data_IF_327857116098
#
_entry.id   IF_327857116098
#
_cell.length_a   1.000
_cell.length_b   1.000
_cell.length_c   1.000
_cell.angle_alpha   90.00
_cell.angle_beta   90.00
_cell.angle_gamma   90.00
#
_symmetry.space_group_name_H-M   'P 1'
#
loop_
_entity.id
_entity.type
_entity.pdbx_description
1 polymer ?
#
# COMPACT_ATOMS: atom_id res chain seq x y z
N UNK A 1 -7.45 63.35 43.59
CA UNK A 1 -6.02 62.47 43.85
C UNK A 1 -6.38 61.07 43.02
N UNK A 2 -6.52 60.55 41.83
CA UNK A 2 -6.69 59.49 40.96
C UNK A 2 -5.67 58.57 40.99
N UNK A 3 -5.41 57.23 41.67
CA UNK A 3 -4.25 56.55 41.18
C UNK A 3 -4.80 55.78 40.25
N UNK A 4 -3.88 55.85 38.75
CA UNK A 4 -4.01 54.82 37.71
C UNK A 4 -3.36 53.62 38.11
N UNK A 5 -3.42 52.08 38.02
CA UNK A 5 -3.13 51.09 38.67
C UNK A 5 -2.66 50.25 36.59
N UNK A 6 -1.08 50.84 36.09
CA UNK A 6 -1.28 49.99 34.71
C UNK A 6 -0.90 48.57 34.87
N UNK A 7 -1.95 47.61 34.28
CA UNK A 7 -1.02 46.48 34.54
C UNK A 7 -1.01 45.81 33.39
N UNK A 8 0.58 45.44 33.14
CA UNK A 8 1.41 45.29 32.53
C UNK A 8 1.01 43.26 32.40
N UNK A 9 0.19 42.81 31.07
CA UNK A 9 -0.09 41.84 30.43
C UNK A 9 1.33 41.20 30.06
N UNK A 10 2.05 40.49 30.22
CA UNK A 10 2.86 39.54 29.94
C UNK A 10 2.72 38.79 28.93
N UNK A 11 2.14 38.57 27.70
CA UNK A 11 2.26 37.45 26.59
C UNK A 11 3.95 36.38 26.78
N UNK A 12 3.46 35.58 27.21
CA UNK A 12 4.42 34.59 27.00
C UNK A 12 4.35 34.00 25.89
N UNK A 13 5.08 33.86 25.03
CA UNK A 13 5.14 33.10 23.47
C UNK A 13 5.26 31.86 23.47
N UNK A 14 4.28 30.96 22.91
CA UNK A 14 5.14 29.57 23.13
C UNK A 14 6.14 29.06 22.69
N UNK A 15 7.43 28.88 23.06
CA UNK A 15 8.81 28.57 22.86
C UNK A 15 8.47 26.99 22.41
N UNK A 16 8.41 27.28 20.98
CA UNK A 16 8.28 25.73 20.28
C UNK A 16 9.70 24.66 20.09
N UNK A 17 10.18 24.23 21.06
CA UNK A 17 11.37 23.02 21.64
C UNK A 17 11.43 22.61 20.32
N UNK A 18 12.90 22.66 19.65
CA UNK A 18 13.06 22.19 18.77
C UNK A 18 13.04 20.63 18.88
N UNK A 19 12.77 19.88 17.84
CA UNK A 19 13.49 18.38 18.40
C UNK A 19 14.86 18.15 18.89
N UNK A 20 14.96 17.29 19.80
CA UNK A 20 16.52 17.19 19.99
C UNK A 20 17.21 16.45 19.59
N UNK A 21 18.32 16.88 19.01
CA UNK A 21 19.20 16.00 18.21
C UNK A 21 19.48 14.49 19.13
N UNK A 22 18.77 13.41 18.78
CA UNK A 22 18.78 12.39 19.28
C UNK A 22 20.90 12.23 19.45
N UNK A 23 21.66 12.12 20.28
CA UNK A 23 22.66 11.63 19.91
C UNK A 23 22.37 10.18 19.85
N UNK A 24 23.50 9.87 18.35
CA UNK A 24 23.75 8.43 17.90
C UNK A 24 24.26 7.67 19.09
N UNK A 25 23.55 6.70 19.66
CA UNK A 25 23.25 5.69 20.33
C UNK A 25 24.41 4.84 19.59
N UNK A 26 25.63 4.72 20.24
CA UNK A 26 25.99 3.00 20.25
C UNK A 26 25.62 2.01 19.92
N UNK A 27 25.51 1.62 18.72
CA UNK A 27 24.59 0.42 18.08
C UNK A 27 22.94 1.09 17.73
N UNK A 28 22.98 1.46 16.54
CA UNK A 28 21.60 1.97 15.82
C UNK A 28 20.50 0.76 15.78
N UNK A 29 20.08 0.57 16.32
CA UNK A 29 19.32 -0.66 16.43
C UNK A 29 18.00 -0.61 15.67
N UNK A 30 17.81 0.52 14.55
CA UNK A 30 16.71 0.78 13.64
C UNK A 30 17.18 0.69 12.27
N UNK A 31 18.85 0.29 12.43
CA UNK A 31 19.67 -0.22 11.24
C UNK A 31 19.47 1.16 9.88
N UNK A 32 19.86 2.13 10.35
CA UNK A 32 19.29 3.27 10.06
C UNK A 32 18.24 3.46 9.41
N UNK A 33 16.95 3.23 9.94
CA UNK A 33 15.73 3.79 9.87
C UNK A 33 15.18 5.50 9.74
N UNK A 34 14.80 5.88 8.86
CA UNK A 34 14.40 7.25 8.78
C UNK A 34 13.57 7.81 9.69
N UNK A 35 12.62 6.70 10.47
CA UNK A 35 11.25 6.74 11.02
C UNK A 35 11.40 6.16 12.63
N UNK A 36 12.68 5.50 12.78
CA UNK A 36 13.05 5.11 14.23
C UNK A 36 12.14 3.40 14.33
N UNK A 37 12.16 2.95 13.46
CA UNK A 37 11.36 1.47 13.33
C UNK A 37 12.46 0.65 14.08
N UNK A 38 11.87 0.20 14.83
CA UNK A 38 12.89 -0.83 15.52
C UNK A 38 12.59 -2.72 14.82
N UNK A 39 11.29 -2.66 13.83
CA UNK A 39 10.97 -3.49 13.32
C UNK A 39 11.82 -3.57 11.79
N UNK A 40 12.29 -2.71 11.42
CA UNK A 40 13.07 -2.28 10.20
C UNK A 40 14.22 -3.31 9.89
N UNK A 41 15.30 -3.74 10.11
CA UNK A 41 16.28 -4.83 10.24
C UNK A 41 15.89 -6.12 9.92
N UNK A 42 14.53 -6.77 11.03
CA UNK A 42 13.95 -7.76 11.01
C UNK A 42 13.01 -8.23 9.59
N UNK A 43 12.44 -6.80 9.46
CA UNK A 43 11.69 -6.59 8.07
C UNK A 43 12.60 -6.90 6.78
N UNK A 44 13.76 -6.13 7.10
CA UNK A 44 14.96 -6.53 5.53
C UNK A 44 15.47 -7.60 5.37
N UNK A 45 15.89 -8.28 6.63
CA UNK A 45 16.36 -9.36 6.53
C UNK A 45 14.84 -10.21 6.03
N UNK A 46 13.81 -10.78 6.00
CA UNK A 46 12.76 -11.35 6.08
C UNK A 46 12.43 -11.19 4.39
N UNK A 47 12.14 -9.80 3.88
CA UNK A 47 11.56 -9.72 3.03
C UNK A 47 12.42 -9.41 1.83
N UNK A 48 13.61 -9.07 2.08
CA UNK A 48 14.58 -8.57 0.87
C UNK A 48 15.91 -10.03 0.60
N UNK A 49 16.22 -9.52 0.14
CA UNK A 49 17.31 -10.65 -0.65
C UNK A 49 18.59 -10.24 -0.12
N UNK A 50 19.11 -11.31 0.95
CA UNK A 50 20.75 -10.76 1.81
C UNK A 50 21.49 -10.00 1.13
N UNK A 51 22.13 -10.53 -0.33
CA UNK A 51 22.96 -9.94 -1.38
C UNK A 51 22.37 -8.73 -1.95
N UNK A 52 21.57 -8.12 -1.65
CA UNK A 52 20.61 -7.40 -2.23
C UNK A 52 20.85 -5.65 -1.40
N UNK A 53 21.67 -4.69 -2.27
CA UNK A 53 21.72 -3.31 -1.30
C UNK A 53 20.49 -2.67 -0.94
N UNK A 54 20.34 -2.20 -0.24
CA UNK A 54 19.01 -1.80 0.47
C UNK A 54 19.48 0.04 0.56
N UNK A 55 18.51 0.48 -0.07
CA UNK A 55 18.60 2.15 0.05
C UNK A 55 17.26 2.88 0.54
N UNK A 56 17.15 3.80 1.22
CA UNK A 56 16.36 4.85 1.16
C UNK A 56 16.15 5.91 0.18
N UNK A 57 15.02 5.48 -0.54
CA UNK A 57 14.88 6.54 -1.52
C UNK A 57 13.39 7.67 -2.11
N UNK A 58 14.21 8.92 -1.59
CA UNK A 58 12.57 9.78 -2.05
C UNK A 58 11.78 9.89 -3.07
N UNK A 59 12.78 9.48 -4.27
CA UNK A 59 12.20 9.36 -5.70
C UNK A 59 11.02 8.04 -5.75
N UNK A 60 10.81 7.08 -4.63
CA UNK A 60 9.74 6.63 -4.66
C UNK A 60 8.76 7.83 -3.75
N UNK A 61 7.76 7.44 -4.38
CA UNK A 61 6.40 8.79 -3.51
C UNK A 61 5.91 7.54 -3.21
N UNK A 62 5.20 8.09 -1.89
CA UNK A 62 4.58 7.14 -1.04
C UNK A 62 3.19 8.28 -0.62
N UNK A 63 1.69 8.42 -0.65
CA UNK A 63 0.71 9.44 -0.22
C UNK A 63 -0.25 8.27 0.37
N UNK A 64 -0.26 8.88 1.47
CA UNK A 64 -1.10 8.36 2.54
C UNK A 64 -2.00 8.99 2.87
N UNK A 65 -3.25 8.71 4.29
CA UNK A 65 -3.63 9.59 5.15
C UNK A 65 -2.39 10.39 6.05
N UNK A 66 -2.95 11.37 6.73
CA UNK A 66 -2.22 11.09 8.23
C UNK A 66 -2.71 10.39 9.13
N UNK A 67 -4.18 10.41 9.25
CA UNK A 67 -4.84 9.58 10.01
C UNK A 67 -5.74 8.68 9.15
N UNK A 68 -5.93 7.13 9.63
CA UNK A 68 -7.11 6.05 8.69
C UNK A 68 -8.31 6.30 9.49
N UNK A 69 -9.33 7.22 9.33
CA UNK A 69 -10.58 7.19 9.95
C UNK A 69 -11.20 5.82 9.32
N UNK A 70 -10.83 5.19 8.44
CA UNK A 70 -11.59 3.58 8.68
C UNK A 70 -9.96 2.86 8.36
N UNK A 71 -9.78 1.82 9.44
CA UNK A 71 -8.82 0.75 9.06
C UNK A 71 -8.59 -0.18 8.55
N UNK A 72 -9.85 -0.26 8.39
CA UNK A 72 -10.37 -1.71 6.98
C UNK A 72 -10.17 -1.09 5.84
N UNK A 73 -10.15 0.21 5.65
CA UNK A 73 -9.93 0.78 4.00
C UNK A 73 -9.00 2.07 3.82
N UNK A 74 -7.39 1.37 4.28
CA UNK A 74 -6.90 2.79 4.52
C UNK A 74 -6.21 2.85 2.95
N UNK A 75 -6.20 4.04 2.06
CA UNK A 75 -5.84 4.66 1.05
C UNK A 75 -4.55 4.86 0.69
N UNK A 76 -3.82 4.08 -0.42
CA UNK A 76 -2.47 4.27 -0.68
C UNK A 76 -2.30 4.32 -2.13
N UNK A 77 -1.48 5.33 -2.46
CA UNK A 77 -0.71 5.00 -3.44
C UNK A 77 0.67 5.62 -3.49
N UNK A 78 1.61 4.82 -4.62
CA UNK A 78 2.76 4.82 -4.94
C UNK A 78 2.99 5.13 -5.60
N UNK A 79 4.28 6.10 -6.36
CA UNK A 79 4.76 5.54 -7.50
C UNK A 79 6.21 5.92 -7.57
N UNK A 80 6.97 5.03 -8.25
CA UNK A 80 8.22 4.48 -8.34
C UNK A 80 8.90 4.72 -9.69
N UNK A 81 8.06 5.44 -10.55
CA UNK A 81 8.87 5.58 -12.49
C UNK A 81 9.59 6.26 -12.60
N UNK A 82 10.36 7.36 -11.41
CA UNK A 82 11.31 7.86 -10.95
C UNK A 82 12.60 7.23 -11.03
N UNK A 83 12.23 6.02 -10.51
CA UNK A 83 13.69 4.87 -10.02
C UNK A 83 13.97 4.30 -11.75
N UNK A 84 13.01 4.88 -13.08
CA UNK A 84 13.29 4.03 -14.68
C UNK A 84 12.63 2.17 -14.05
N UNK A 85 13.53 1.24 -14.67
CA UNK A 85 13.22 -0.27 -14.72
C UNK A 85 13.29 -0.45 -13.64
N UNK A 86 11.80 -1.06 -12.86
CA UNK A 86 11.27 -1.67 -11.64
C UNK A 86 10.80 -3.06 -12.51
N UNK A 87 11.74 -4.29 -11.47
CA UNK A 87 11.86 -5.72 -11.50
C UNK A 87 10.15 -6.12 -11.08
N UNK A 88 10.33 -5.45 -9.53
CA UNK A 88 9.32 -5.52 -8.32
C UNK A 88 9.31 -5.05 -7.19
N UNK A 89 7.95 -4.33 -6.81
CA UNK A 89 7.99 -3.46 -5.89
C UNK A 89 6.97 -4.51 -4.82
N UNK A 90 7.08 -4.53 -3.21
CA UNK A 90 6.63 -5.16 -2.39
C UNK A 90 6.17 -4.12 -1.50
N UNK A 91 5.08 -4.15 -1.14
CA UNK A 91 4.63 -3.17 0.02
C UNK A 91 4.54 -3.58 1.42
N UNK A 92 5.18 -3.13 1.97
CA UNK A 92 5.27 -3.53 3.80
C UNK A 92 4.27 -2.61 4.90
N UNK A 93 3.91 -3.07 5.74
CA UNK A 93 4.11 -2.12 6.66
C UNK A 93 4.73 -3.24 8.75
N UNK A 94 5.11 -2.39 8.72
CA UNK A 94 6.11 -2.27 10.30
C UNK A 94 5.22 -3.28 11.24
N UNK A 95 3.74 -3.08 11.73
CA UNK A 95 3.27 -3.18 12.95
C UNK A 95 2.42 -3.63 12.48
N UNK A 96 1.96 -3.82 11.45
CA UNK A 96 0.40 -4.91 11.13
C UNK A 96 1.32 -6.55 11.22
N UNK A 97 0.30 -7.09 12.15
CA UNK A 97 -0.04 -8.86 12.47
C UNK A 97 1.10 -10.00 11.17
N UNK A 98 0.17 -9.23 9.87
CA UNK A 98 1.14 -9.73 8.34
C UNK A 98 1.58 -8.44 8.14
N UNK A 99 2.81 -8.15 7.68
CA UNK A 99 3.56 -7.42 7.22
C UNK A 99 3.43 -6.98 5.92
N UNK A 100 3.51 -7.89 5.04
CA UNK A 100 3.66 -7.80 3.78
C UNK A 100 2.23 -7.72 2.92
N UNK A 101 1.52 -6.79 2.49
CA UNK A 101 0.22 -6.53 1.85
C UNK A 101 0.39 -6.54 0.86
N UNK A 102 1.02 -6.87 -0.35
CA UNK A 102 1.18 -7.06 -1.81
C UNK A 102 2.45 -7.12 -2.57
N UNK A 103 2.68 -7.85 -3.27
CA UNK A 103 3.70 -8.18 -4.39
C UNK A 103 3.18 -7.03 -5.48
N UNK A 104 3.99 -6.03 -6.43
CA UNK A 104 3.85 -5.75 -7.78
C UNK A 104 4.51 -6.00 -8.40
N UNK A 105 4.59 -6.70 -10.16
CA UNK A 105 5.15 -6.81 -11.11
C UNK A 105 4.76 -6.05 -12.12
N UNK A 106 5.16 -4.94 -12.65
CA UNK A 106 4.58 -3.85 -13.24
C UNK A 106 4.70 -4.11 -15.01
N UNK A 107 5.59 -4.98 -15.55
CA UNK A 107 5.39 -5.00 -16.83
C UNK A 107 5.62 -4.34 -17.70
N UNK A 108 4.10 -3.93 -18.05
CA UNK A 108 4.47 -2.93 -19.18
C UNK A 108 3.54 -1.60 -18.69
N UNK A 109 3.00 -1.88 -17.42
CA UNK A 109 2.30 -0.80 -16.26
C UNK A 109 3.50 0.50 -15.98
N UNK A 110 3.16 1.13 -15.88
CA UNK A 110 4.21 1.63 -14.54
C UNK A 110 4.58 1.51 -13.14
N UNK A 111 5.06 1.88 -12.59
CA UNK A 111 5.98 1.31 -11.26
C UNK A 111 4.98 2.07 -10.19
N UNK A 112 3.42 1.76 -10.26
CA UNK A 112 2.61 2.91 -9.54
C UNK A 112 1.41 1.84 -9.40
N UNK A 113 0.80 2.11 -8.12
CA UNK A 113 -0.76 1.76 -7.78
C UNK A 113 -1.04 2.30 -7.19
N UNK A 114 -2.28 2.43 -6.95
CA UNK A 114 -3.38 3.03 -5.95
C UNK A 114 -4.23 2.00 -5.63
N UNK A 115 -4.09 1.53 -3.88
CA UNK A 115 -5.29 0.47 -3.90
C UNK A 115 -5.73 0.52 -2.20
N UNK A 116 -6.06 -0.21 -1.37
CA UNK A 116 -6.71 0.15 0.09
C UNK A 116 -6.10 -1.42 0.61
N UNK A 117 -5.76 -0.73 2.07
CA UNK A 117 -5.66 -1.83 3.05
C UNK A 117 -5.63 -2.03 4.54
N UNK A 118 -5.98 -3.15 5.36
CA UNK A 118 -6.25 -2.88 6.49
C UNK A 118 -5.16 -2.40 7.47
N UNK A 119 -5.17 -1.60 8.49
CA UNK A 119 -4.17 -1.06 9.28
C UNK A 119 -4.55 -1.39 10.75
N UNK A 120 -3.55 -2.56 11.26
CA UNK A 120 -4.10 -2.68 12.72
C UNK A 120 -3.97 -2.09 13.89
N UNK A 121 -3.17 -1.16 13.44
CA UNK A 121 -2.21 0.18 14.48
C UNK A 121 -1.49 1.40 13.57
N UNK A 122 -1.15 2.36 13.99
CA UNK A 122 -0.24 3.06 13.81
C UNK A 122 1.14 3.00 13.45
N UNK A 123 1.42 3.28 12.37
CA UNK A 123 2.69 2.42 11.51
C UNK A 123 3.52 3.12 10.57
N UNK A 124 4.39 2.91 10.51
CA UNK A 124 4.76 2.97 9.06
C UNK A 124 4.70 2.21 8.13
N UNK A 125 4.06 2.76 6.69
CA UNK A 125 4.21 1.85 5.27
C UNK A 125 5.88 2.17 4.70
N UNK A 126 5.75 1.12 4.05
CA UNK A 126 7.21 0.63 3.08
C UNK A 126 7.07 0.25 1.88
N UNK A 127 7.38 0.84 0.95
CA UNK A 127 6.93 0.97 -0.51
C UNK A 127 8.21 0.57 -1.13
N UNK A 128 8.98 -1.15 -1.49
CA UNK A 128 10.39 -1.49 -1.54
C UNK A 128 10.37 -2.03 -3.12
N UNK A 129 11.14 -1.23 -4.03
CA UNK A 129 10.83 -1.45 -5.46
C UNK A 129 12.51 -2.13 -5.73
N UNK A 130 12.61 -3.21 -6.32
CA UNK A 130 13.69 -3.80 -6.73
C UNK A 130 14.11 -3.36 -8.56
N UNK A 131 15.06 -3.03 -8.54
CA UNK A 131 15.58 -2.23 -9.79
C UNK A 131 16.48 -3.46 -10.37
N UNK A 132 16.62 -3.23 -11.89
CA UNK A 132 17.55 -4.18 -12.62
C UNK A 132 19.14 -3.74 -12.07
N UNK A 133 19.47 -3.29 -11.28
CA UNK A 133 20.53 -3.11 -10.74
C UNK A 133 20.85 -3.86 -9.40
N UNK A 134 19.79 -4.97 -9.10
CA UNK A 134 19.81 -5.41 -7.76
C UNK A 134 19.82 -4.61 -6.32
N UNK A 135 19.27 -3.35 -6.74
CA UNK A 135 19.29 -2.72 -5.56
C UNK A 135 17.74 -2.56 -4.90
N UNK A 136 17.62 -2.60 -3.81
CA UNK A 136 15.95 -2.40 -2.91
C UNK A 136 16.23 -0.90 -3.19
N UNK A 137 15.15 0.33 -3.55
CA UNK A 137 15.04 1.17 -3.15
C UNK A 137 13.87 1.10 -2.48
N UNK A 138 13.46 1.81 -1.12
CA UNK A 138 13.02 2.14 -0.32
C UNK A 138 11.88 3.41 -0.31
N UNK A 139 10.87 3.61 -0.38
CA UNK A 139 10.07 5.14 -0.39
C UNK A 139 9.12 4.47 0.65
N UNK A 140 9.09 5.76 1.76
CA UNK A 140 7.84 5.49 3.31
C UNK A 140 7.11 6.33 3.15
N UNK A 141 6.14 6.33 4.15
CA UNK A 141 5.34 6.92 5.01
C UNK A 141 4.97 6.74 6.13
N UNK A 142 3.77 7.74 7.19
CA UNK A 142 3.53 7.06 8.69
C UNK A 142 2.22 7.11 8.21
N UNK A 143 1.43 6.35 9.03
CA UNK A 143 -0.21 6.45 9.12
C UNK A 143 -0.25 6.56 10.58
N UNK A 144 -1.05 7.74 10.92
CA UNK A 144 -1.90 7.18 12.33
C UNK A 144 -3.27 6.52 12.11
N UNK A 145 -3.67 5.35 13.33
CA UNK A 145 -4.30 5.06 13.38
C UNK A 145 -5.32 4.54 14.81
N UNK A 146 -6.51 4.16 14.92
CA UNK A 146 -7.20 4.11 16.47
C UNK A 146 -6.91 2.52 16.68
N UNK A 147 -6.55 1.78 15.21
CA UNK A 147 -6.21 0.15 15.21
C UNK A 147 -7.52 -0.46 14.66
N UNK A 148 -7.40 -1.79 14.34
CA UNK A 148 -8.33 -2.67 14.64
C UNK A 148 -9.07 -3.29 13.15
N UNK A 149 -7.85 -2.92 12.39
CA UNK A 149 -8.49 -3.17 10.47
C UNK A 149 -8.24 -4.41 10.66
N UNK A 150 -7.27 -5.75 10.77
CA UNK A 150 -6.88 -6.63 10.58
C UNK A 150 -7.87 -7.72 11.45
N UNK A 151 -7.81 -7.55 12.04
CA UNK A 151 -9.06 -8.60 13.66
C UNK A 151 -10.80 -8.18 13.67
N UNK A 152 -10.95 -7.23 12.66
CA UNK A 152 -12.24 -7.46 12.40
C UNK A 152 -12.95 -8.07 11.05
N UNK A 153 -13.82 -8.85 11.05
CA UNK A 153 -14.89 -9.42 9.85
C UNK A 153 -15.06 -7.88 9.32
N UNK A 154 -14.72 -8.39 7.59
CA UNK A 154 -15.60 -7.48 6.32
C UNK A 154 -16.96 -7.44 6.90
N UNK A 155 -17.67 -6.37 6.05
CA UNK A 155 -19.06 -6.10 6.06
C UNK A 155 -19.52 -7.44 5.33
N UNK A 156 -19.16 -8.08 3.91
CA UNK A 156 -19.89 -9.41 3.22
C UNK A 156 -19.45 -10.60 4.06
N UNK A 157 -18.59 -10.55 4.85
CA UNK A 157 -18.21 -11.80 5.88
C UNK A 157 -19.72 -11.67 7.17
N UNK A 158 -19.41 -10.61 7.36
CA UNK A 158 -20.64 -10.16 8.45
C UNK A 158 -22.28 -10.50 8.11
N UNK A 159 -22.35 -10.10 7.36
CA UNK A 159 -23.91 -9.82 6.80
C UNK A 159 -23.92 -11.16 5.35
N UNK A 160 -22.86 -12.30 5.52
CA UNK A 160 -22.70 -13.32 4.77
C UNK A 160 -23.30 -13.80 2.95
N UNK A 161 -23.17 -12.14 2.66
CA UNK A 161 -23.15 -11.47 1.23
C UNK A 161 -22.28 -12.20 0.60
N UNK A 162 -20.72 -12.39 1.15
CA UNK A 162 -19.72 -12.82 -0.13
C UNK A 162 -19.82 -13.40 -0.91
N UNK A 163 -20.19 -14.87 -0.71
CA UNK A 163 -20.70 -16.26 -1.46
C UNK A 163 -21.42 -15.92 -2.86
N UNK A 164 -22.42 -14.77 -2.99
CA UNK A 164 -23.05 -14.33 -4.25
C UNK A 164 -22.33 -13.60 -4.78
N UNK A 165 -21.03 -12.91 -4.82
CA UNK A 165 -20.66 -11.70 -5.18
C UNK A 165 -18.86 -12.27 -5.99
N UNK A 166 -18.79 -13.59 -5.01
CA UNK A 166 -17.13 -13.76 -5.02
C UNK A 166 -16.51 -14.07 -6.42
N UNK A 167 -15.45 -13.39 -6.66
CA UNK A 167 -14.66 -13.15 -7.73
C UNK A 167 -15.43 -12.38 -9.01
N UNK A 168 -16.55 -11.75 -8.58
CA UNK A 168 -16.92 -10.64 -9.77
C UNK A 168 -16.04 -9.74 -9.86
N UNK A 169 -16.13 -9.50 -11.40
CA UNK A 169 -14.74 -8.28 -11.69
C UNK A 169 -15.54 -7.18 -12.64
N UNK A 170 -15.19 -5.59 -11.84
CA UNK A 170 -15.50 -4.85 -12.65
C UNK A 170 -13.65 -3.80 -12.62
N UNK A 171 -14.46 -3.27 -14.13
CA UNK A 171 -13.36 -2.53 -14.15
C UNK A 171 -13.75 -1.76 -15.52
N UNK A 172 -13.32 -0.71 -15.41
CA UNK A 172 -12.77 0.74 -15.90
C UNK A 172 -11.28 1.46 -16.80
N UNK A 173 -11.23 1.49 -17.89
CA UNK A 173 -10.05 2.46 -18.81
C UNK A 173 -10.43 3.89 -18.37
N UNK A 174 -9.67 4.28 -18.17
CA UNK A 174 -9.61 5.80 -18.18
C UNK A 174 -8.70 6.76 -19.21
N UNK A 175 -8.79 6.95 -20.40
CA UNK A 175 -7.95 7.77 -20.31
C UNK A 175 -7.39 9.08 -19.97
N UNK A 176 -6.05 9.48 -21.02
CA UNK A 176 -5.51 10.40 -20.37
C UNK A 176 -5.98 11.67 -20.65
N UNK A 177 -6.00 12.91 -19.64
CA UNK A 177 -6.86 14.18 -19.89
C UNK A 177 -5.48 15.42 -19.13
N UNK A 178 -6.07 16.42 -18.98
CA UNK A 178 -5.69 17.74 -19.25
C UNK A 178 -5.01 17.60 -17.47
N UNK A 179 -5.08 16.62 -16.63
CA UNK A 179 -5.10 16.61 -15.33
C UNK A 179 -4.11 15.34 -14.97
N UNK A 180 -4.21 14.37 -16.03
CA UNK A 180 -3.07 13.38 -15.98
C UNK A 180 -2.84 12.87 -17.28
N UNK A 181 -1.25 12.53 -17.36
CA UNK A 181 -0.83 12.42 -19.18
C UNK A 181 -0.66 10.70 -19.31
N UNK A 182 -1.17 9.96 -18.86
CA UNK A 182 -1.29 8.72 -18.57
C UNK A 182 -2.89 7.74 -19.11
N UNK A 183 -2.83 6.64 -19.26
CA UNK A 183 -4.36 6.07 -19.01
C UNK A 183 -4.29 5.29 -17.61
N UNK A 184 -5.33 5.09 -17.05
CA UNK A 184 -5.36 4.41 -15.96
C UNK A 184 -6.59 3.53 -15.99
N UNK A 185 -6.12 1.92 -15.64
CA UNK A 185 -7.54 0.59 -15.31
C UNK A 185 -7.73 0.68 -13.86
N UNK A 186 -9.21 1.09 -13.80
CA UNK A 186 -9.20 0.86 -12.41
C UNK A 186 -10.29 -0.90 -12.74
N UNK A 187 -9.59 -1.39 -11.76
CA UNK A 187 -10.31 -3.19 -11.59
C UNK A 187 -10.49 -2.88 -10.05
N UNK A 188 -11.99 -3.99 -9.91
CA UNK A 188 -12.24 -4.18 -8.22
C UNK A 188 -12.74 -5.47 -8.53
N UNK A 189 -12.31 -6.82 -7.45
CA UNK A 189 -12.78 -7.83 -7.57
C UNK A 189 -13.23 -8.19 -6.06
N UNK A 190 -14.83 -8.76 -5.93
CA UNK A 190 -15.62 -9.00 -5.27
C UNK A 190 -14.83 -9.94 -4.17
N UNK A 191 -14.56 -9.74 -3.07
CA UNK A 191 -13.62 -10.54 -2.47
C UNK A 191 -13.32 -10.09 -1.24
N UNK A 192 -14.20 -11.41 0.29
CA UNK A 192 -13.52 -10.79 1.46
C UNK A 192 -12.37 -10.58 2.24
N UNK A 193 -11.65 -10.85 1.15
CA UNK A 193 -10.05 -10.64 1.97
C UNK A 193 -9.91 -11.31 3.70
N UNK A 194 -10.22 -12.03 3.95
CA UNK A 194 -10.12 -12.17 5.30
C UNK A 194 -8.49 -12.55 5.65
N UNK A 195 -8.29 -12.20 7.09
CA UNK A 195 -6.93 -12.20 7.50
C UNK A 195 -6.42 -13.44 7.95
N UNK A 196 -7.66 -14.15 8.49
CA UNK A 196 -7.36 -15.09 8.99
C UNK A 196 -7.30 -15.03 11.00
N UNK A 197 -7.56 -13.66 11.28
CA UNK A 197 -6.88 -13.36 12.58
C UNK A 197 -8.23 -13.01 13.30
N UNK A 198 -9.44 -13.39 12.77
CA UNK A 198 -10.81 -13.23 13.41
C UNK A 198 -10.73 -14.74 13.46
N UNK A 199 -11.61 -14.52 14.88
CA UNK A 199 -12.08 -16.05 15.90
C UNK A 199 -12.70 -16.60 14.57
N UNK A 200 -12.98 -17.64 14.57
CA UNK A 200 -13.41 -19.22 13.69
C UNK A 200 -13.49 -18.29 11.88
N UNK A 201 -12.90 -17.55 11.65
CA UNK A 201 -12.48 -16.93 10.59
C UNK A 201 -11.28 -17.61 9.86
N UNK A 202 -10.88 -18.32 8.95
CA UNK A 202 -9.92 -18.83 8.69
C UNK A 202 -9.56 -17.83 7.22
N UNK A 203 -8.33 -17.92 7.12
CA UNK A 203 -7.35 -16.86 5.30
C UNK A 203 -8.23 -16.98 4.36
N UNK A 204 -8.54 -15.91 3.90
CA UNK A 204 -9.33 -16.06 2.77
C UNK A 204 -9.36 -14.64 1.63
N UNK A 205 -8.13 -15.06 0.90
CA UNK A 205 -8.17 -13.95 -0.02
C UNK A 205 -7.19 -14.31 -1.37
N UNK A 206 -7.27 -13.60 -2.41
CA UNK A 206 -6.79 -13.26 -3.40
C UNK A 206 -5.14 -13.50 -3.54
N UNK A 207 -4.72 -14.44 -4.22
CA UNK A 207 -3.27 -15.21 -3.85
C UNK A 207 -2.71 -14.03 -5.36
N UNK A 208 -3.16 -14.31 -6.36
CA UNK A 208 -2.72 -13.69 -7.62
C UNK A 208 -3.52 -12.81 -8.73
N UNK A 209 -3.17 -11.64 -9.10
CA UNK A 209 -3.88 -11.20 -9.95
C UNK A 209 -3.02 -11.09 -11.58
N UNK A 210 -3.20 -11.16 -12.90
CA UNK A 210 -2.96 -11.15 -14.03
C UNK A 210 -3.32 -10.49 -15.18
N UNK A 211 -2.98 -8.95 -15.65
CA UNK A 211 -3.19 -8.16 -16.49
C UNK A 211 -2.64 -8.83 -17.72
N UNK A 212 -3.71 -9.34 -18.47
CA UNK A 212 -3.59 -9.55 -20.11
C UNK A 212 -3.85 -8.55 -21.36
N UNK A 213 -3.16 -8.45 -22.03
CA UNK A 213 -4.04 -7.68 -23.52
C UNK A 213 -4.33 -8.94 -24.50
N UNK A 214 -5.18 -8.57 -25.26
CA UNK A 214 -5.73 -9.08 -26.22
C UNK A 214 -5.25 -10.59 -26.90
N UNK A 215 -4.04 -10.30 -26.59
CA UNK A 215 -2.76 -11.14 -27.30
C UNK A 215 -2.01 -12.32 -26.30
N UNK A 216 -2.71 -11.86 -24.89
CA UNK A 216 -2.30 -12.71 -23.79
C UNK A 216 -0.77 -11.81 -23.21
N UNK A 217 -0.23 -11.26 -23.73
CA UNK A 217 1.00 -10.65 -23.51
C UNK A 217 0.70 -10.08 -21.48
N UNK A 218 1.50 -9.89 -20.67
CA UNK A 218 1.10 -9.67 -19.76
C UNK A 218 1.18 -8.41 -19.51
N UNK A 219 0.56 -7.45 -18.87
CA UNK A 219 0.58 -5.92 -18.49
C UNK A 219 1.02 -6.15 -17.11
N UNK A 220 0.67 -6.76 -16.26
CA UNK A 220 0.91 -6.31 -15.43
C UNK A 220 0.98 -7.58 -14.28
N UNK A 221 1.47 -8.35 -12.97
CA UNK A 221 0.92 -9.18 -11.82
C UNK A 221 1.05 -8.42 -10.77
N UNK A 222 -0.24 -9.43 -9.98
CA UNK A 222 -0.19 -8.75 -8.87
C UNK A 222 -0.56 -9.75 -7.85
N UNK A 223 0.56 -10.08 -6.56
CA UNK A 223 0.03 -10.53 -5.52
C UNK A 223 -0.41 -10.30 -4.20
N UNK A 224 -1.68 -10.13 -4.40
CA UNK A 224 -2.10 -9.26 -2.75
C UNK A 224 -1.89 -10.67 -1.88
N UNK A 225 -1.95 -10.09 -0.32
CA UNK A 225 -2.01 -10.72 0.93
C UNK A 225 -3.31 -10.01 1.38
N UNK A 226 -3.71 -10.99 2.31
CA UNK A 226 -4.54 -11.22 3.76
C UNK A 226 -5.07 -9.50 4.29
N UNK A 227 -3.74 -8.49 4.29
CA UNK A 227 -3.97 -7.27 4.44
C UNK A 227 -4.69 -6.49 3.43
N UNK A 228 -4.71 -6.71 2.32
CA UNK A 228 -5.24 -5.67 1.23
C UNK A 228 -7.46 -5.77 2.12
N UNK A 229 -7.57 -4.63 1.66
CA UNK A 229 -8.90 -4.22 2.26
C UNK A 229 -9.70 -5.44 1.49
N UNK A 230 -11.00 -5.31 1.93
CA UNK A 230 -12.06 -6.09 1.21
C UNK A 230 -12.67 -5.80 0.50
N UNK A 231 -13.21 -6.33 -0.91
CA UNK A 231 -13.38 -5.83 -2.50
C UNK A 231 -12.42 -5.45 -2.96
N UNK A 232 -10.74 -5.25 -3.28
CA UNK A 232 -10.04 -5.18 -3.46
C UNK A 232 -9.99 -3.95 -5.07
N UNK A 233 -9.47 -2.60 -4.56
CA UNK A 233 -10.01 -2.04 -5.89
C UNK A 233 -8.50 -1.48 -6.28
N UNK A 234 -7.96 -1.65 -7.04
CA UNK A 234 -6.81 -1.26 -7.70
C UNK A 234 -6.63 -0.61 -8.90
N UNK A 235 -5.68 0.59 -9.05
CA UNK A 235 -5.89 1.33 -9.93
C UNK A 235 -4.38 0.60 -10.72
N UNK A 236 -4.11 0.69 -12.00
CA UNK A 236 -3.32 0.34 -12.68
C UNK A 236 -2.81 1.67 -13.95
N UNK A 237 -1.44 2.48 -13.60
CA UNK A 237 -1.32 3.31 -14.73
C UNK A 237 -0.96 2.69 -16.17
N UNK A 238 -0.50 3.27 -17.14
CA UNK A 238 0.30 2.93 -18.55
C UNK A 238 0.22 4.36 -18.81
N UNK A 239 2.14 4.27 -19.47
CA UNK A 239 2.27 6.05 -20.44
C UNK A 239 1.19 5.86 -21.74
N UNK A 240 0.86 4.65 -22.23
CA UNK A 240 0.01 4.66 -23.43
C UNK A 240 -0.89 3.02 -23.18
N UNK A 241 -2.24 3.99 -23.59
CA UNK A 241 -3.34 2.91 -23.20
C UNK A 241 -3.25 1.61 -24.15
N UNK A 242 -3.19 0.61 -23.38
CA UNK A 242 -3.27 -0.71 -23.80
C UNK A 242 -4.06 -1.02 -25.22
N UNK A 243 -4.11 -1.60 -25.72
CA UNK A 243 -5.11 -1.81 -27.24
C UNK A 243 -5.31 -3.03 -26.68
N UNK A 244 -7.16 -3.07 -27.53
CA UNK A 244 -8.21 -3.50 -27.65
C UNK A 244 -8.56 -4.30 -26.08
N UNK A 245 -9.28 -5.17 -25.86
CA UNK A 245 -10.29 -5.66 -24.23
C UNK A 245 -8.73 -5.97 -23.34
N UNK A 246 -8.60 -6.07 -21.90
CA UNK A 246 -7.89 -6.49 -21.06
C UNK A 246 -8.98 -7.80 -20.28
N UNK A 247 -7.77 -8.32 -20.20
CA UNK A 247 -8.64 -10.26 -19.15
C UNK A 247 -7.76 -9.87 -17.88
N UNK A 248 -8.17 -9.93 -16.88
CA UNK A 248 -7.74 -10.35 -15.52
C UNK A 248 -8.34 -11.60 -15.24
N UNK A 249 -7.08 -12.42 -15.19
CA UNK A 249 -7.01 -13.28 -14.55
C UNK A 249 -5.80 -14.01 -13.36
N UNK A 250 -7.04 -14.77 -12.41
CA UNK A 250 -6.32 -14.83 -10.85
C UNK A 250 -6.74 -16.03 -10.21
N UNK A 251 -6.37 -16.06 -8.78
CA UNK A 251 -6.93 -17.03 -8.21
C UNK A 251 -6.76 -16.54 -6.72
N UNK A 252 -7.86 -17.03 -5.69
CA UNK A 252 -7.57 -17.10 -4.05
C UNK A 252 -7.02 -18.40 -3.80
N UNK A 253 -6.74 -17.94 -2.52
CA UNK A 253 -6.12 -19.30 -1.94
C UNK A 253 -7.04 -20.38 -1.52
N UNK A 254 -8.12 -20.98 -2.23
CA UNK A 254 -9.05 -21.95 -1.70
C UNK A 254 -9.03 -22.58 -3.07
N UNK A 255 -8.36 -21.59 -3.79
CA UNK A 255 -8.42 -22.44 -5.77
C UNK A 255 -9.29 -22.10 -6.39
N UNK A 256 -10.43 -20.86 -6.11
CA UNK A 256 -11.20 -20.40 -6.82
C UNK A 256 -10.76 -19.54 -7.67
N UNK A 257 -10.73 -19.72 -8.99
CA UNK A 257 -10.81 -18.86 -10.14
C UNK A 257 -11.09 -17.32 -10.70
N UNK A 258 -10.06 -16.76 -11.34
CA UNK A 258 -10.68 -15.15 -11.22
C UNK A 258 -10.48 -15.45 -13.33
N UNK A 259 -11.50 -15.11 -13.59
CA UNK A 259 -11.12 -14.98 -15.56
C UNK A 259 -12.28 -13.71 -15.32
N UNK A 260 -12.11 -12.81 -16.22
CA UNK A 260 -12.89 -11.98 -16.72
C UNK A 260 -12.40 -10.64 -17.43
N UNK A 261 -13.26 -9.97 -18.46
CA UNK A 261 -12.72 -9.27 -19.66
C UNK A 261 -13.15 -7.83 -19.00
N UNK A 262 -11.99 -7.02 -18.63
CA UNK A 262 -11.82 -5.82 -18.17
C UNK A 262 -12.59 -5.02 -19.81
N UNK A 263 -13.79 -4.21 -19.43
CA UNK A 263 -14.24 -3.52 -20.40
C UNK A 263 -13.52 -2.12 -20.46
N UNK A 264 -13.66 -1.52 -21.76
CA UNK A 264 -12.72 -0.47 -21.62
C UNK A 264 -13.58 0.84 -21.87
#
# INVERSE_FOLDING_TARGET
MSGFLLVSNFFASPVLAAPAELGAVKGDLTGGDPLGSMQWPDMKGQFFDADAKTVFDSRIKVTVPLFAEDAMNVPVSFDASALGKVKKIVVLVDRNPIRKVLEFIPEKAKPALNFRFKLEQASPIRVAALTEENVWHVGYAFIEASGGGCTVPGATRADGSWPQTLNKVAGKMFDANQVRDDARLRVQVSHPMDTGLVAGVPAFYIEEMILQDKNKQVLAKLYPFEPVSENPLFSFDFDKKPVGPISLVGRDNNGNRIDAKVTQ
#
